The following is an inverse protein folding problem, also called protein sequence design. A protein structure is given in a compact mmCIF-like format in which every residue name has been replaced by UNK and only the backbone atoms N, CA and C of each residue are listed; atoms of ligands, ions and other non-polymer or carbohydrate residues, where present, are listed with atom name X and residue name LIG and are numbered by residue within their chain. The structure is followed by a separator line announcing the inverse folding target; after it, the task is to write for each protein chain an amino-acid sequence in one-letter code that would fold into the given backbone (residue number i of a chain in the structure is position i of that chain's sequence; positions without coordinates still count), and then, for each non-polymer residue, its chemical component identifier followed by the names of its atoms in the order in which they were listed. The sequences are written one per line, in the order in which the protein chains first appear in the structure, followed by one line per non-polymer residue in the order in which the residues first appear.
data_IF_078758556003
#
_entry.id   IF_078758556003
#
_cell.length_a   1.000
_cell.length_b   1.000
_cell.length_c   1.000
_cell.angle_alpha   90.00
_cell.angle_beta   90.00
_cell.angle_gamma   90.00
#
_symmetry.space_group_name_H-M   'P 1'
#
loop_
_entity.id
_entity.type
_entity.pdbx_description
1 polymer ?
#
# COMPACT_ATOMS: atom_id res chain seq x y z
N UNK A 1 47.71 -53.46 28.17
CA UNK A 1 48.47 -52.06 28.90
C UNK A 1 48.50 -51.07 27.69
N UNK A 2 48.39 -49.82 27.88
CA UNK A 2 48.51 -48.90 27.18
C UNK A 2 48.44 -48.72 26.02
N UNK A 3 47.67 -47.77 24.94
CA UNK A 3 47.26 -46.82 24.82
C UNK A 3 46.02 -45.96 24.36
N UNK A 4 46.16 -45.23 25.72
CA UNK A 4 45.38 -44.33 25.57
C UNK A 4 45.44 -42.71 24.62
N UNK A 5 44.79 -41.72 24.72
CA UNK A 5 45.37 -40.50 24.63
C UNK A 5 46.20 -39.61 23.22
N UNK A 6 45.33 -39.47 22.38
CA UNK A 6 45.86 -38.77 21.75
C UNK A 6 44.22 -37.73 20.81
N UNK A 7 43.56 -37.12 21.71
CA UNK A 7 42.35 -36.48 20.88
C UNK A 7 41.98 -35.27 21.36
N UNK A 8 42.96 -33.98 20.85
CA UNK A 8 42.31 -32.84 21.26
C UNK A 8 43.20 -31.51 20.46
N UNK A 9 42.67 -31.18 19.43
CA UNK A 9 42.73 -29.99 18.73
C UNK A 9 43.94 -29.92 17.99
N UNK A 10 43.67 -30.00 16.17
CA UNK A 10 43.30 -28.03 16.37
C UNK A 10 42.35 -27.84 14.45
N UNK A 11 41.91 -26.89 15.02
CA UNK A 11 41.49 -26.18 13.89
C UNK A 11 39.90 -26.34 13.30
N UNK A 12 38.88 -25.26 13.83
CA UNK A 12 37.80 -25.00 13.49
C UNK A 12 37.93 -24.85 11.79
N UNK A 13 36.54 -25.83 11.00
CA UNK A 13 36.01 -24.82 9.70
C UNK A 13 34.70 -25.19 10.07
N UNK A 14 33.94 -24.16 10.88
CA UNK A 14 32.54 -23.76 10.83
C UNK A 14 31.99 -23.49 9.16
N UNK A 15 31.49 -25.03 8.96
CA UNK A 15 30.44 -25.03 7.70
C UNK A 15 29.26 -23.98 8.33
N UNK A 16 29.42 -22.88 8.89
CA UNK A 16 27.90 -22.00 8.55
C UNK A 16 27.18 -22.51 7.44
N UNK A 17 25.97 -23.56 8.03
CA UNK A 17 24.98 -23.23 7.54
C UNK A 17 24.26 -22.21 7.90
N UNK A 18 24.50 -21.50 6.78
CA UNK A 18 23.84 -20.01 6.65
C UNK A 18 22.46 -20.58 6.37
N UNK A 19 21.33 -20.97 7.19
CA UNK A 19 20.42 -21.12 7.62
C UNK A 19 20.06 -19.52 7.75
N UNK A 20 20.09 -18.44 6.22
CA UNK A 20 19.20 -17.41 6.20
C UNK A 20 17.81 -17.58 6.79
N UNK A 21 17.82 -17.46 8.24
CA UNK A 21 16.26 -16.95 8.63
C UNK A 21 15.99 -16.30 8.22
N UNK A 22 14.82 -16.49 7.21
CA UNK A 22 13.68 -15.21 6.55
C UNK A 22 13.00 -14.59 7.22
N UNK A 23 13.12 -14.15 8.16
CA UNK A 23 12.49 -13.62 9.42
C UNK A 23 11.11 -13.34 8.41
N UNK A 24 10.29 -14.50 8.82
CA UNK A 24 9.01 -14.29 8.08
C UNK A 24 8.39 -13.06 8.43
N UNK A 25 7.83 -12.00 7.96
CA UNK A 25 7.29 -11.08 7.37
C UNK A 25 6.27 -11.27 8.04
N UNK A 26 5.77 -11.39 9.62
CA UNK A 26 4.42 -11.25 9.85
C UNK A 26 3.69 -10.18 9.43
N UNK A 27 2.38 -10.44 9.03
CA UNK A 27 1.07 -8.91 9.22
C UNK A 27 0.80 -9.05 10.12
N UNK A 28 0.01 -7.86 10.00
CA UNK A 28 -1.27 -7.66 11.47
C UNK A 28 -2.37 -8.25 11.25
N UNK A 29 -1.90 -9.07 12.16
CA UNK A 29 -3.34 -10.53 12.52
C UNK A 29 -2.69 -11.87 12.14
N UNK A 30 -1.70 -11.64 11.47
CA UNK A 30 -1.09 -13.31 11.56
C UNK A 30 -0.90 -14.12 12.52
N UNK A 31 -0.97 -13.82 13.52
CA UNK A 31 -0.69 -14.01 14.88
C UNK A 31 -1.13 -13.07 16.02
N UNK A 32 -1.69 -13.81 17.37
CA UNK A 32 -1.66 -13.15 18.15
C UNK A 32 -0.97 -11.94 19.32
N UNK A 33 -1.11 -10.89 19.16
CA UNK A 33 0.35 -10.27 19.66
C UNK A 33 -0.45 -9.44 20.78
N UNK A 34 0.78 -9.41 21.76
CA UNK A 34 0.51 -9.32 23.59
C UNK A 34 1.84 -8.72 23.83
N UNK A 35 2.08 -8.44 25.53
CA UNK A 35 3.33 -8.12 25.46
C UNK A 35 4.58 -9.10 25.10
N UNK A 36 5.75 -8.33 25.06
CA UNK A 36 6.90 -8.65 24.56
C UNK A 36 7.11 -9.27 23.56
N UNK A 37 6.27 -9.10 22.31
CA UNK A 37 6.16 -9.48 21.27
C UNK A 37 7.16 -8.76 20.82
N UNK A 38 7.73 -8.82 19.38
CA UNK A 38 8.59 -7.97 18.17
C UNK A 38 7.99 -8.32 17.03
N UNK A 39 8.20 -7.60 16.04
CA UNK A 39 8.03 -7.64 14.67
C UNK A 39 7.12 -6.57 13.87
N UNK A 40 7.55 -6.11 12.46
CA UNK A 40 6.79 -5.08 11.35
C UNK A 40 5.35 -5.50 11.97
N UNK A 41 4.93 -6.67 12.25
CA UNK A 41 3.35 -6.70 12.32
C UNK A 41 3.00 -5.88 13.95
N UNK A 42 3.70 -5.69 14.57
CA UNK A 42 3.70 -5.03 16.37
C UNK A 42 4.04 -3.66 15.85
N UNK A 43 4.63 -2.65 14.50
CA UNK A 43 4.60 -2.05 14.23
C UNK A 43 3.28 -1.26 13.54
N UNK A 44 3.01 -2.03 12.60
CA UNK A 44 1.73 -2.10 11.97
C UNK A 44 0.40 -2.23 13.34
N UNK A 45 0.54 -2.88 13.64
CA UNK A 45 -0.20 -2.68 14.96
C UNK A 45 -0.05 -1.00 15.92
N UNK A 46 1.14 -0.77 16.74
CA UNK A 46 0.89 0.33 16.71
C UNK A 46 0.69 1.79 15.83
N UNK A 47 1.46 1.56 14.55
CA UNK A 47 0.64 2.78 13.76
C UNK A 47 -0.90 2.64 13.37
N UNK A 48 -1.69 1.79 13.74
CA UNK A 48 -3.25 1.46 13.87
C UNK A 48 -3.40 2.41 15.03
N UNK A 49 -3.44 1.40 16.19
CA UNK A 49 -3.28 2.62 17.17
C UNK A 49 -3.40 3.84 17.77
N UNK A 50 -2.12 4.37 17.11
CA UNK A 50 -1.95 6.02 16.50
C UNK A 50 -2.88 6.39 16.07
N UNK A 51 -3.07 5.77 14.60
CA UNK A 51 -3.87 6.22 13.90
C UNK A 51 -5.73 6.54 14.41
N UNK A 52 -5.89 5.53 15.17
CA UNK A 52 -7.35 5.39 15.97
C UNK A 52 -7.29 6.74 17.50
N UNK A 53 -6.18 6.88 17.43
CA UNK A 53 -6.18 8.18 18.57
C UNK A 53 -5.57 7.74 19.81
N UNK A 54 -5.03 6.47 20.08
CA UNK A 54 -4.58 5.67 20.89
C UNK A 54 -2.90 5.99 20.86
N UNK A 55 -2.42 6.72 21.76
CA UNK A 55 -1.32 7.04 21.88
C UNK A 55 0.14 6.07 22.63
N UNK A 56 1.04 5.16 21.52
CA UNK A 56 1.59 3.92 21.82
C UNK A 56 3.13 4.61 21.47
N UNK A 57 3.02 6.19 21.30
CA UNK A 57 4.62 6.15 21.23
C UNK A 57 4.88 6.29 19.71
N UNK A 58 6.21 6.42 19.20
CA UNK A 58 7.03 5.53 18.09
C UNK A 58 6.44 4.44 17.84
N UNK A 59 6.23 4.15 16.86
CA UNK A 59 5.95 2.37 16.12
C UNK A 59 7.35 1.79 15.79
N UNK A 60 7.69 1.58 16.97
CA UNK A 60 9.46 0.80 17.58
C UNK A 60 9.14 -0.97 17.12
N UNK A 61 8.25 -1.37 17.06
CA UNK A 61 7.78 -2.59 16.52
C UNK A 61 7.70 -3.62 17.70
N UNK A 62 7.78 -2.87 19.02
CA UNK A 62 7.77 -3.75 20.44
C UNK A 62 6.70 -3.84 21.22
N UNK A 63 5.86 -4.96 21.17
CA UNK A 63 4.87 -4.78 22.12
C UNK A 63 5.28 -4.29 23.39
N UNK A 64 5.59 -3.37 23.90
CA UNK A 64 5.85 -3.06 25.67
C UNK A 64 4.60 -2.31 26.38
N UNK A 65 4.82 -1.90 27.41
CA UNK A 65 3.89 -1.50 28.47
C UNK A 65 2.93 -0.19 27.79
N UNK A 66 3.64 0.21 26.72
CA UNK A 66 2.29 1.66 25.97
C UNK A 66 1.75 1.09 25.17
N UNK A 67 2.25 0.41 23.95
CA UNK A 67 1.22 -0.48 23.57
C UNK A 67 0.18 -1.35 23.85
N UNK A 68 0.72 -2.41 25.22
CA UNK A 68 -0.36 -3.01 25.99
C UNK A 68 -1.95 -1.83 26.38
N UNK A 69 -1.01 -0.45 27.15
CA UNK A 69 -1.81 -0.03 27.80
C UNK A 69 -3.06 0.78 26.52
N UNK A 70 -2.43 0.86 25.71
CA UNK A 70 -3.55 1.44 24.18
C UNK A 70 -4.53 0.57 23.52
N UNK A 71 -3.83 -1.22 23.87
CA UNK A 71 -4.95 -1.90 23.36
C UNK A 71 -6.15 -2.06 24.28
N UNK A 72 -5.71 -1.85 25.54
CA UNK A 72 -6.85 -2.42 26.97
C UNK A 72 -7.57 -0.88 26.67
N UNK A 73 -7.29 0.04 26.49
CA UNK A 73 -8.06 1.62 26.11
C UNK A 73 -8.95 1.19 24.82
N UNK A 74 -8.53 0.80 24.16
CA UNK A 74 -8.99 0.36 22.61
C UNK A 74 -10.18 -0.53 22.79
N UNK A 75 -9.93 -2.26 23.77
CA UNK A 75 -10.92 -2.97 24.09
C UNK A 75 -11.43 -2.58 24.74
N UNK A 76 -11.70 -1.43 25.60
CA UNK A 76 -12.43 -0.78 26.18
C UNK A 76 -13.69 0.20 25.59
N UNK A 77 -13.12 0.93 25.03
CA UNK A 77 -13.64 1.98 24.27
C UNK A 77 -14.43 1.32 22.72
N UNK A 78 -13.82 0.19 22.53
CA UNK A 78 -14.84 -0.65 21.41
C UNK A 78 -16.11 -1.69 22.16
N UNK A 79 -15.72 -2.22 23.24
CA UNK A 79 -16.73 -3.22 24.02
C UNK A 79 -16.09 -4.58 23.59
N UNK A 80 -15.13 -4.74 23.41
CA UNK A 80 -14.57 -5.71 23.65
C UNK A 80 -13.92 -6.67 24.48
N UNK A 81 -13.22 -7.73 24.94
CA UNK A 81 -12.47 -8.41 25.72
C UNK A 81 -11.34 -7.69 26.31
N UNK A 82 -11.25 -7.11 27.66
CA UNK A 82 -10.19 -5.85 27.91
C UNK A 82 -9.04 -6.90 28.71
N UNK A 83 -8.51 -7.88 27.80
CA UNK A 83 -6.77 -8.51 27.98
C UNK A 83 -5.77 -8.00 27.88
N UNK A 84 -6.01 -7.03 27.17
CA UNK A 84 -4.86 -6.32 26.24
C UNK A 84 -3.95 -6.95 25.13
N UNK A 85 -4.86 -8.00 24.88
CA UNK A 85 -4.27 -9.18 23.84
C UNK A 85 -4.45 -8.50 22.43
N UNK A 86 -3.67 -8.19 21.32
CA UNK A 86 -3.98 -8.01 20.02
C UNK A 86 -4.80 -9.42 19.25
N UNK A 87 -5.49 -10.14 19.83
CA UNK A 87 -5.72 -11.36 19.27
C UNK A 87 -7.01 -10.90 17.96
N UNK A 88 -7.55 -11.71 17.33
CA UNK A 88 -8.56 -12.16 16.36
C UNK A 88 -9.59 -10.68 16.70
N UNK A 89 -10.29 -10.64 17.43
CA UNK A 89 -11.46 -9.67 17.79
C UNK A 89 -11.16 -8.48 17.77
N UNK A 90 -9.38 -7.68 18.29
CA UNK A 90 -9.08 -6.84 18.71
C UNK A 90 -8.44 -6.37 16.89
N UNK A 91 -7.92 -7.21 16.64
CA UNK A 91 -7.46 -6.69 15.40
C UNK A 91 -8.57 -6.32 14.10
N UNK A 92 -9.58 -7.70 14.15
CA UNK A 92 -10.35 -7.23 13.17
C UNK A 92 -11.03 -5.60 13.48
N UNK A 93 -11.24 -5.58 14.39
CA UNK A 93 -12.39 -4.17 15.42
C UNK A 93 -10.79 -2.50 14.49
N UNK A 94 -9.68 -3.28 14.90
CA UNK A 94 -8.41 -2.38 15.02
C UNK A 94 -8.33 -2.01 13.14
N UNK A 95 -8.72 -2.54 12.67
CA UNK A 95 -8.78 -2.88 11.09
C UNK A 95 -10.15 -2.39 10.55
N UNK A 96 -11.13 -2.31 10.97
CA UNK A 96 -12.01 -1.73 10.55
C UNK A 96 -12.30 -0.23 10.69
N UNK A 97 -11.89 0.58 9.85
CA UNK A 97 -11.81 2.38 9.64
C UNK A 97 -12.74 2.99 11.09
N UNK A 98 -12.19 3.93 11.82
CA UNK A 98 -13.02 4.90 12.59
C UNK A 98 -14.10 5.36 11.31
N UNK A 99 -14.98 5.64 11.77
CA UNK A 99 -15.86 6.34 11.17
C UNK A 99 -16.69 7.35 11.87
N UNK A 100 -16.94 8.46 11.19
CA UNK A 100 -18.05 9.53 11.75
C UNK A 100 -18.96 9.28 10.92
N UNK A 101 -20.57 9.54 11.46
CA UNK A 101 -21.79 9.54 10.66
C UNK A 101 -22.23 10.87 10.52
N UNK A 102 -22.00 10.97 9.11
CA UNK A 102 -22.44 12.15 8.38
C UNK A 102 -23.19 12.00 7.47
N UNK A 103 -24.57 13.40 8.10
CA UNK A 103 -25.51 13.58 7.14
C UNK A 103 -25.02 14.45 6.08
N UNK A 104 -25.27 14.47 4.65
CA UNK A 104 -24.67 15.17 3.72
C UNK A 104 -26.16 16.56 3.77
N UNK A 105 -25.45 18.19 3.86
CA UNK A 105 -26.16 19.09 3.75
C UNK A 105 -26.46 19.93 2.30
N UNK A 106 -26.87 20.61 2.37
CA UNK A 106 -27.42 21.49 1.42
C UNK A 106 -25.89 22.43 0.98
N UNK A 107 -25.14 22.08 -0.16
CA UNK A 107 -23.92 22.97 -0.49
C UNK A 107 -23.05 21.95 0.03
N UNK A 108 -23.08 21.01 0.17
CA UNK A 108 -21.92 19.92 0.60
C UNK A 108 -21.71 19.23 -0.88
N UNK A 109 -19.89 19.05 -1.17
CA UNK A 109 -19.47 17.97 -2.00
C UNK A 109 -18.98 17.21 -1.61
N UNK A 110 -18.05 15.79 -1.78
CA UNK A 110 -17.46 14.95 -1.48
C UNK A 110 -15.68 15.90 -0.70
N UNK A 111 -15.54 16.42 -1.66
CA UNK A 111 -13.98 17.27 -1.30
C UNK A 111 -14.75 18.11 -0.16
N UNK A 112 -15.31 19.27 0.03
CA UNK A 112 -15.77 19.62 1.27
C UNK A 112 -15.92 18.93 2.52
N UNK A 113 -16.67 17.98 2.31
CA UNK A 113 -16.54 16.91 3.53
C UNK A 113 -15.43 15.96 3.53
N UNK A 114 -14.16 16.01 2.74
CA UNK A 114 -13.31 15.28 3.18
C UNK A 114 -12.67 15.92 3.77
N UNK A 115 -12.14 17.08 3.39
CA UNK A 115 -11.38 18.57 3.68
C UNK A 115 -11.90 18.50 5.23
N UNK A 116 -13.50 18.71 5.42
CA UNK A 116 -13.65 18.95 7.15
C UNK A 116 -13.33 17.95 7.87
N UNK A 117 -13.21 16.64 7.21
CA UNK A 117 -13.26 15.36 8.13
C UNK A 117 -11.59 15.05 8.09
N UNK A 118 -10.67 15.71 7.82
CA UNK A 118 -9.40 15.64 7.73
C UNK A 118 -9.12 14.53 6.82
N UNK A 119 -10.15 13.64 6.06
CA UNK A 119 -9.60 12.53 5.31
C UNK A 119 -9.81 12.81 3.42
N UNK A 120 -10.16 11.66 2.97
CA UNK A 120 -9.93 11.79 1.25
C UNK A 120 -10.69 11.91 0.43
N UNK A 121 -11.30 12.41 -0.45
CA UNK A 121 -12.76 11.72 -0.90
C UNK A 121 -13.26 10.56 -1.59
N UNK A 122 -11.71 9.96 -1.76
CA UNK A 122 -11.64 8.60 -2.23
C UNK A 122 -12.36 7.79 -0.67
N UNK A 123 -11.46 7.79 0.56
CA UNK A 123 -12.00 6.95 2.00
C UNK A 123 -13.35 7.48 1.74
N UNK A 124 -13.87 8.41 1.93
CA UNK A 124 -15.60 8.78 1.86
C UNK A 124 -16.29 8.06 1.13
N UNK A 125 -15.75 7.78 -0.57
CA UNK A 125 -16.43 6.71 -1.25
C UNK A 125 -16.23 5.08 -1.26
N UNK A 126 -15.25 5.04 -0.76
CA UNK A 126 -15.55 3.79 0.02
C UNK A 126 -16.16 2.97 0.73
N UNK A 127 -16.12 3.60 1.83
CA UNK A 127 -16.57 3.40 2.91
C UNK A 127 -18.53 3.56 3.07
N UNK A 128 -18.79 3.96 1.53
CA UNK A 128 -20.08 4.26 1.41
C UNK A 128 -20.20 3.91 0.13
N UNK A 129 -19.68 3.24 -0.35
CA UNK A 129 -20.41 2.35 -1.74
C UNK A 129 -20.70 3.23 -2.68
N UNK A 130 -19.90 4.10 -2.71
CA UNK A 130 -20.04 5.64 -3.56
C UNK A 130 -19.42 5.70 -4.95
N UNK A 131 -19.72 5.20 -6.07
CA UNK A 131 -19.01 5.08 -7.23
C UNK A 131 -18.90 6.54 -8.03
N UNK A 132 -19.72 7.23 -8.08
CA UNK A 132 -19.24 8.69 -8.39
C UNK A 132 -19.32 9.70 -7.63
N UNK A 133 -19.27 11.05 -7.48
CA UNK A 133 -19.04 12.14 -6.71
C UNK A 133 -20.18 12.92 -6.34
N UNK A 134 -21.91 12.24 -7.17
CA UNK A 134 -22.99 12.67 -6.93
C UNK A 134 -23.25 12.21 -5.83
N UNK A 135 -23.76 12.96 -4.32
CA UNK A 135 -23.95 12.43 -3.10
C UNK A 135 -25.36 13.25 -3.07
N UNK A 136 -25.95 13.46 -2.09
CA UNK A 136 -27.77 14.13 -2.12
C UNK A 136 -27.66 14.34 -0.62
N UNK A 137 -28.77 15.50 -0.67
CA UNK A 137 -29.14 15.83 0.84
C UNK A 137 -29.67 15.23 1.63
N UNK A 138 -29.50 14.82 2.66
CA UNK A 138 -29.85 14.22 3.69
C UNK A 138 -29.35 12.55 4.10
N UNK A 139 -28.17 12.16 2.98
CA UNK A 139 -27.71 11.42 2.72
C UNK A 139 -26.48 11.01 3.99
N UNK A 140 -26.88 9.49 4.40
CA UNK A 140 -25.98 9.51 5.15
C UNK A 140 -24.34 8.94 5.39
N UNK A 141 -23.44 9.45 5.31
CA UNK A 141 -22.05 8.37 5.10
C UNK A 141 -21.03 8.63 6.17
N UNK A 142 -20.82 7.20 6.53
CA UNK A 142 -19.90 6.67 6.93
C UNK A 142 -18.49 7.73 6.82
N UNK A 143 -17.69 8.86 7.31
CA UNK A 143 -17.00 9.18 6.79
C UNK A 143 -15.50 9.29 7.92
N UNK A 144 -14.74 8.08 7.08
CA UNK A 144 -13.64 7.94 8.24
C UNK A 144 -12.84 8.66 7.98
N UNK A 145 -12.67 8.78 9.75
CA UNK A 145 -11.21 9.52 10.30
C UNK A 145 -10.38 9.17 9.56
N UNK A 146 -9.43 9.85 8.88
CA UNK A 146 -7.80 9.58 8.59
C UNK A 146 -7.35 10.32 9.75
N UNK A 147 -6.20 9.87 10.55
CA UNK A 147 -4.70 10.77 11.04
C UNK A 147 -4.72 11.92 10.16
N UNK A 148 -3.83 12.85 11.06
CA UNK A 148 -4.05 14.20 9.96
C UNK A 148 -3.28 13.81 8.27
N UNK A 149 -3.81 14.46 7.64
CA UNK A 149 -3.81 14.90 6.62
C UNK A 149 -2.64 15.51 6.44
N UNK A 150 -1.49 14.71 5.93
CA UNK A 150 -0.25 15.35 5.88
C UNK A 150 -0.53 15.30 4.03
N UNK A 151 -1.17 16.37 3.41
CA UNK A 151 -0.91 17.43 2.21
C UNK A 151 0.74 17.77 2.30
N UNK A 152 1.69 16.55 2.55
CA UNK A 152 2.41 16.50 2.03
C UNK A 152 2.92 15.99 0.90
N UNK A 153 2.92 16.45 -0.11
CA UNK A 153 3.15 16.20 -1.43
C UNK A 153 4.53 15.40 -1.07
N UNK A 154 4.58 14.35 -1.08
CA UNK A 154 5.68 13.36 -1.58
C UNK A 154 7.13 13.57 -2.40
N UNK A 155 7.56 14.07 -2.04
CA UNK A 155 9.09 15.11 -3.26
C UNK A 155 10.06 13.90 -3.23
N UNK A 156 9.59 13.06 -4.56
CA UNK A 156 10.74 11.71 -5.17
C UNK A 156 11.45 12.98 -6.08
N UNK A 157 13.02 12.44 -5.81
CA UNK A 157 14.30 13.01 -6.68
C UNK A 157 14.14 12.41 -7.48
N UNK A 158 13.77 12.49 -9.03
CA UNK A 158 14.03 11.66 -10.09
C UNK A 158 15.60 11.61 -10.05
N UNK A 159 16.40 10.91 -11.11
CA UNK A 159 17.75 11.11 -11.79
C UNK A 159 17.45 12.19 -12.72
N UNK A 160 16.51 12.50 -13.39
CA UNK A 160 16.60 13.91 -14.71
C UNK A 160 15.92 14.89 -13.70
N UNK A 161 16.22 15.88 -14.17
CA UNK A 161 15.62 17.37 -13.58
C UNK A 161 14.10 17.22 -13.48
N UNK A 162 13.68 16.60 -13.29
CA UNK A 162 12.34 16.84 -12.97
C UNK A 162 11.49 15.96 -11.50
N UNK A 163 11.04 16.91 -10.79
CA UNK A 163 10.57 16.63 -9.20
C UNK A 163 9.26 16.58 -9.55
N UNK A 164 9.05 15.21 -9.65
CA UNK A 164 7.33 14.49 -9.23
C UNK A 164 6.72 14.86 -8.58
N UNK A 165 6.38 15.88 -8.14
CA UNK A 165 5.43 16.02 -6.58
C UNK A 165 4.40 15.16 -6.48
N UNK A 166 4.24 14.22 -5.69
CA UNK A 166 3.30 13.19 -5.84
C UNK A 166 2.25 13.29 -4.23
N UNK A 167 0.85 13.84 -4.59
CA UNK A 167 0.32 13.95 -3.67
C UNK A 167 -0.35 12.28 -2.91
N UNK A 168 -0.75 12.64 -1.85
CA UNK A 168 -1.09 11.04 -1.19
C UNK A 168 -2.17 10.52 -1.78
N UNK A 169 -3.31 11.35 -2.77
CA UNK A 169 -4.48 11.17 -2.82
C UNK A 169 -3.69 10.70 -4.52
N UNK A 170 -2.60 10.72 -4.92
CA UNK A 170 -1.99 10.59 -6.57
C UNK A 170 -1.44 9.09 -6.40
N UNK A 171 -0.78 9.05 -4.87
CA UNK A 171 0.32 8.16 -4.45
C UNK A 171 -0.92 6.71 -4.55
N UNK A 172 -1.63 7.21 -3.92
CA UNK A 172 -3.08 6.11 -3.65
C UNK A 172 -3.68 5.93 -5.17
N UNK A 173 -3.97 6.54 -5.94
CA UNK A 173 -4.71 6.18 -7.56
C UNK A 173 -3.16 5.85 -7.97
N UNK A 174 -2.17 6.03 -7.99
CA UNK A 174 -1.18 5.02 -9.16
C UNK A 174 -0.92 4.14 -8.10
N UNK A 175 -1.04 3.19 -6.72
CA UNK A 175 -1.00 2.21 -6.60
C UNK A 175 -2.48 1.18 -6.65
N UNK A 176 -3.35 1.85 -6.53
CA UNK A 176 -4.54 1.35 -7.39
C UNK A 176 -3.99 0.71 -8.65
N UNK A 177 -4.03 1.54 -9.74
CA UNK A 177 -3.69 1.20 -11.08
C UNK A 177 -2.55 0.07 -11.71
N UNK A 178 -1.80 0.07 -10.66
CA UNK A 178 -0.99 -0.85 -10.65
C UNK A 178 -0.91 -2.37 -9.77
N UNK A 179 -1.83 -2.38 -9.05
CA UNK A 179 -2.71 -3.47 -8.06
C UNK A 179 -3.42 -4.25 -9.43
N UNK A 180 -4.19 -3.04 -10.01
CA UNK A 180 -4.88 -4.06 -10.92
C UNK A 180 -4.23 -4.45 -12.14
N UNK A 181 -3.30 -3.69 -12.78
CA UNK A 181 -2.72 -4.17 -13.87
C UNK A 181 -1.59 -5.43 -13.40
N UNK A 182 -0.54 -5.23 -12.30
CA UNK A 182 -0.05 -6.60 -12.01
C UNK A 182 -0.22 -7.44 -10.83
N UNK A 183 -1.39 -6.90 -10.20
CA UNK A 183 -1.78 -8.52 -9.03
C UNK A 183 -1.60 -10.11 -9.98
N UNK A 184 -0.49 -10.50 -9.00
CA UNK A 184 0.01 -11.73 -9.30
C UNK A 184 1.28 -11.98 -10.02
N UNK A 185 1.73 -10.65 -10.78
CA UNK A 185 3.19 -10.52 -11.55
C UNK A 185 4.22 -10.52 -10.71
N UNK A 186 5.14 -10.98 -10.86
CA UNK A 186 6.27 -10.42 -9.73
C UNK A 186 6.96 -9.46 -9.29
N UNK A 187 7.41 -8.73 -8.33
CA UNK A 187 7.17 -7.70 -8.37
C UNK A 187 8.41 -6.74 -8.85
N UNK A 188 9.28 -6.85 -9.70
CA UNK A 188 9.65 -6.06 -10.87
C UNK A 188 8.50 -5.76 -11.53
N UNK A 189 7.90 -6.50 -11.97
CA UNK A 189 6.38 -6.42 -12.84
C UNK A 189 5.66 -5.51 -12.83
N UNK A 190 5.36 -5.38 -11.02
CA UNK A 190 4.85 -4.11 -10.50
C UNK A 190 5.23 -2.95 -10.44
N UNK A 191 6.81 -2.77 -10.10
CA UNK A 191 7.46 -1.74 -10.48
C UNK A 191 7.20 -1.13 -11.94
N UNK A 192 7.33 -2.34 -13.14
CA UNK A 192 7.58 -1.84 -14.28
C UNK A 192 5.97 -1.69 -15.20
N UNK A 193 5.03 -1.83 -14.48
CA UNK A 193 3.78 -1.11 -14.41
C UNK A 193 3.83 0.28 -14.13
N UNK A 194 4.39 0.43 -13.05
CA UNK A 194 4.37 2.15 -12.09
C UNK A 194 5.11 2.87 -12.99
N UNK A 195 6.60 2.37 -12.94
CA UNK A 195 7.65 3.22 -14.28
C UNK A 195 6.72 3.45 -15.82
N UNK A 196 6.03 2.85 -16.19
CA UNK A 196 5.01 3.06 -17.57
C UNK A 196 4.02 4.25 -17.08
N UNK A 197 3.25 3.89 -16.36
CA UNK A 197 2.57 5.01 -15.57
C UNK A 197 3.32 6.44 -15.67
N UNK A 198 4.51 6.54 -14.87
CA UNK A 198 5.30 7.70 -14.80
C UNK A 198 5.95 7.98 -16.03
N UNK A 199 6.45 7.33 -16.42
CA UNK A 199 7.22 7.46 -18.19
C UNK A 199 5.75 8.33 -18.81
N UNK A 200 4.60 8.13 -19.12
CA UNK A 200 3.47 9.00 -19.80
C UNK A 200 3.57 9.92 -19.04
N UNK A 201 3.55 10.09 -18.11
CA UNK A 201 3.41 11.49 -17.46
C UNK A 201 4.35 12.34 -17.43
N UNK A 202 5.88 11.77 -17.72
CA UNK A 202 6.91 12.90 -18.05
C UNK A 202 7.00 12.74 -19.88
N UNK A 203 6.00 12.17 -20.51
CA UNK A 203 6.18 11.95 -21.89
C UNK A 203 5.32 13.06 -22.66
N UNK A 204 5.80 13.90 -24.03
CA UNK A 204 4.58 14.78 -24.72
C UNK A 204 3.18 14.49 -25.08
N UNK A 205 3.53 13.01 -25.00
CA UNK A 205 2.00 12.63 -26.12
C UNK A 205 0.95 11.91 -25.43
N UNK A 206 1.49 12.00 -23.74
CA UNK A 206 0.32 11.87 -23.01
C UNK A 206 0.01 12.86 -22.00
N UNK A 207 -1.12 13.05 -21.16
CA UNK A 207 -1.06 13.76 -20.08
C UNK A 207 -0.04 13.93 -19.33
N UNK A 208 0.06 15.57 -18.27
CA UNK A 208 1.22 15.74 -18.02
C UNK A 208 0.74 15.24 -15.84
N UNK A 209 0.00 14.75 -15.80
CA UNK A 209 -0.32 14.50 -14.57
C UNK A 209 -1.12 12.64 -14.39
N UNK A 210 -0.48 12.59 -12.84
CA UNK A 210 -0.78 10.96 -12.83
C UNK A 210 -2.13 10.64 -13.07
N UNK A 211 -2.77 11.56 -12.15
CA UNK A 211 -4.59 11.71 -12.51
C UNK A 211 -4.92 11.45 -13.74
N UNK A 212 -4.76 12.42 -14.84
CA UNK A 212 -5.22 12.33 -16.27
C UNK A 212 -4.56 11.36 -17.20
N UNK A 213 -3.21 10.54 -16.59
CA UNK A 213 -2.39 9.45 -17.40
C UNK A 213 -3.77 7.98 -16.56
N UNK A 214 -3.90 8.30 -15.52
CA UNK A 214 -4.73 6.78 -14.96
C UNK A 214 -6.63 6.98 -15.52
N UNK A 215 -6.64 8.14 -15.74
CA UNK A 215 -8.56 8.08 -15.96
C UNK A 215 -8.58 8.86 -17.36
N UNK A 216 -7.81 8.28 -18.01
CA UNK A 216 -7.29 8.58 -19.55
C UNK A 216 -8.45 7.38 -20.10
N UNK A 217 -9.35 7.87 -21.01
CA UNK A 217 -10.55 6.49 -21.30
C UNK A 217 -9.43 5.36 -21.97
N UNK A 218 -10.05 3.86 -21.54
CA UNK A 218 -9.09 2.86 -21.81
C UNK A 218 -7.59 2.38 -21.20
N UNK A 219 -7.23 3.55 -20.75
CA UNK A 219 -5.72 3.38 -20.08
C UNK A 219 -5.56 2.42 -19.31
N UNK A 220 -6.35 2.22 -18.23
CA UNK A 220 -6.61 1.13 -17.14
C UNK A 220 -7.85 0.50 -17.04
N UNK A 221 -8.16 -0.92 -17.20
CA UNK A 221 -9.53 -1.56 -17.57
C UNK A 221 -9.99 -1.42 -15.96
N UNK A 222 -9.29 -1.48 -14.79
CA UNK A 222 -9.76 -1.58 -13.19
C UNK A 222 -10.28 -0.14 -13.20
N UNK A 223 -10.15 0.66 -13.47
CA UNK A 223 -10.88 2.52 -13.52
C UNK A 223 -12.28 2.04 -13.59
N UNK A 224 -12.50 1.58 -14.43
CA UNK A 224 -14.21 1.35 -14.93
C UNK A 224 -14.53 0.03 -14.68
N UNK A 225 -13.75 -0.99 -14.41
CA UNK A 225 -14.84 -2.03 -13.87
C UNK A 225 -15.28 -2.21 -12.18
N UNK A 226 -14.62 -1.43 -11.22
CA UNK A 226 -14.92 -1.08 -10.31
C UNK A 226 -13.85 -1.77 -9.22
N UNK A 227 -12.82 -2.50 -9.94
CA UNK A 227 -11.92 -3.04 -8.78
C UNK A 227 -10.76 -2.23 -8.13
N UNK A 228 -10.58 -1.08 -9.27
CA UNK A 228 -9.66 0.15 -8.64
C UNK A 228 -10.28 0.76 -7.71
N UNK A 229 -11.18 0.41 -6.75
CA UNK A 229 -11.68 0.75 -5.44
C UNK A 229 -11.45 -0.16 -4.29
N UNK A 230 -11.01 -1.26 -5.03
CA UNK A 230 -10.25 -1.94 -3.85
C UNK A 230 -9.51 -1.54 -2.93
N UNK A 231 -9.16 -2.18 -1.54
CA UNK A 231 -7.86 -1.82 -1.45
C UNK A 231 -6.81 -3.01 -1.86
N UNK A 232 -5.66 -1.60 -1.98
CA UNK A 232 -4.87 -2.76 -2.95
C UNK A 232 -3.71 -3.83 -1.46
N UNK A 233 -3.70 -4.71 -2.31
CA UNK A 233 -2.78 -5.31 -1.07
C UNK A 233 -1.77 -5.89 -1.27
N UNK A 234 -0.64 -6.25 -0.84
CA UNK A 234 0.66 -6.93 -0.99
C UNK A 234 1.81 -5.85 -1.37
N UNK A 235 2.66 -5.97 -2.34
CA UNK A 235 3.60 -5.39 -2.47
C UNK A 235 3.56 -3.34 -3.46
N UNK A 236 2.04 -3.72 -3.80
CA UNK A 236 2.03 -2.60 -4.91
C UNK A 236 2.46 -1.52 -4.48
N UNK A 237 1.96 -1.10 -3.43
CA UNK A 237 2.46 0.66 -2.85
C UNK A 237 3.72 0.43 -2.75
N UNK A 238 4.83 -0.35 -2.55
CA UNK A 238 5.90 -0.43 -2.32
C UNK A 238 6.32 -0.53 -4.01
N UNK A 239 6.42 -1.16 -4.52
CA UNK A 239 6.76 -1.12 -6.45
C UNK A 239 6.22 0.62 -6.75
N UNK A 240 5.57 0.75 -6.32
CA UNK A 240 5.29 2.70 -6.69
C UNK A 240 6.29 3.34 -6.11
N UNK A 241 6.31 3.35 -4.50
CA UNK A 241 7.34 3.83 -4.18
C UNK A 241 8.62 3.94 -4.86
N UNK A 242 9.10 2.80 -4.95
CA UNK A 242 10.37 2.61 -5.99
C UNK A 242 10.54 3.10 -7.23
N UNK A 243 9.48 2.53 -8.10
CA UNK A 243 9.47 3.51 -9.14
C UNK A 243 9.47 5.19 -8.95
N UNK A 244 9.21 5.80 -8.04
CA UNK A 244 9.17 6.72 -7.84
C UNK A 244 10.27 7.87 -7.56
N UNK A 245 11.02 6.59 -6.76
CA UNK A 245 12.59 6.46 -6.22
C UNK A 245 13.35 6.28 -7.83
N UNK A 246 12.82 6.21 -9.15
CA UNK A 246 13.43 6.05 -10.21
C UNK A 246 13.84 4.68 -10.59
N UNK A 247 13.35 3.38 -9.74
CA UNK A 247 13.52 2.22 -10.52
C UNK A 247 12.53 1.89 -11.81
N UNK A 248 13.35 2.29 -12.72
CA UNK A 248 12.14 1.71 -14.08
C UNK A 248 12.99 0.26 -14.83
N UNK A 249 12.48 -0.56 -14.50
CA UNK A 249 13.08 -2.16 -15.20
C UNK A 249 13.30 -2.21 -16.42
N UNK A 250 11.94 -1.04 -17.09
CA UNK A 250 11.06 -1.61 -18.24
C UNK A 250 12.15 -0.89 -19.44
N UNK A 251 13.34 0.02 -19.27
CA UNK A 251 14.23 0.70 -19.83
C UNK A 251 13.42 2.33 -20.76
N UNK A 252 12.23 2.92 -20.05
CA UNK A 252 11.47 3.76 -20.44
C UNK A 252 10.45 4.04 -21.09
N UNK A 253 9.85 2.34 -21.06
CA UNK A 253 8.41 2.14 -21.60
C UNK A 253 7.34 2.88 -21.65
N UNK A 254 6.38 3.08 -22.47
CA UNK A 254 5.06 4.20 -22.35
C UNK A 254 3.91 2.96 -22.56
N UNK A 255 4.03 1.64 -22.97
CA UNK A 255 3.32 0.63 -23.35
C UNK A 255 3.79 -0.26 -23.06
N UNK A 256 2.52 -1.37 -22.33
CA UNK A 256 2.72 -3.02 -22.25
C UNK A 256 1.27 -3.56 -22.53
N UNK A 257 1.30 -4.98 -22.93
CA UNK A 257 0.50 -6.04 -23.17
C UNK A 257 0.79 -7.25 -22.84
N UNK A 258 -0.33 -7.91 -22.39
CA UNK A 258 -0.22 -9.46 -21.97
C UNK A 258 -0.79 -10.00 -23.51
N UNK A 259 0.17 -10.57 -24.37
CA UNK A 259 -0.39 -11.40 -25.41
C UNK A 259 -1.80 -12.14 -25.19
N UNK A 260 -1.74 -13.03 -23.99
CA UNK A 260 -3.26 -14.32 -24.04
C UNK A 260 -4.28 -13.04 -23.96
N UNK A 261 -4.09 -11.36 -23.24
CA UNK A 261 -5.44 -10.88 -23.15
C UNK A 261 -5.81 -9.95 -23.88
N UNK A 262 -4.67 -9.28 -25.29
CA UNK A 262 -4.90 -8.27 -25.72
C UNK A 262 -5.04 -9.22 -27.14
N UNK A 263 -6.74 -8.30 -27.52
CA UNK A 263 -7.63 -8.08 -28.62
C UNK A 263 -6.98 -7.14 -29.89
N UNK A 264 -6.41 -6.13 -29.62
CA UNK A 264 -5.78 -4.83 -30.44
C UNK A 264 -4.45 -5.07 -31.08
N UNK A 265 -4.78 -5.39 -32.49
CA UNK A 265 -3.56 -5.91 -33.30
C UNK A 265 -2.33 -4.96 -33.22
N UNK A 266 -2.70 -3.38 -32.98
CA UNK A 266 -1.94 -2.64 -32.85
C UNK A 266 -0.99 -2.57 -32.09
N UNK A 267 -0.81 -2.66 -31.04
CA UNK A 267 0.06 -3.06 -30.05
C UNK A 267 1.17 -3.46 -30.24
N UNK A 268 0.89 -4.60 -31.04
CA UNK A 268 1.70 -6.15 -31.91
C UNK A 268 2.86 -4.85 -32.41
N UNK A 269 2.80 -4.08 -33.26
CA UNK A 269 3.46 -3.29 -34.02
C UNK A 269 4.30 -2.35 -33.61
N UNK A 270 4.39 -2.31 -31.91
CA UNK A 270 5.05 -1.28 -31.17
C UNK A 270 6.34 -1.99 -31.14
N UNK A 271 7.53 -1.50 -30.98
CA UNK A 271 8.96 -1.86 -30.75
C UNK A 271 8.45 -2.71 -29.06
N UNK A 272 9.18 -3.57 -28.41
CA UNK A 272 9.25 -4.21 -27.38
C UNK A 272 10.86 -3.96 -26.89
N UNK A 273 10.78 -3.62 -25.49
CA UNK A 273 11.94 -3.02 -25.32
C UNK A 273 12.44 -4.41 -24.62
N UNK A 274 11.29 -4.91 -23.84
CA UNK A 274 11.63 -6.09 -22.87
C UNK A 274 10.52 -7.23 -22.06
N UNK A 275 10.32 -7.58 -21.86
CA UNK A 275 9.09 -9.15 -21.06
C UNK A 275 9.56 -9.05 -19.81
N UNK A 276 8.81 -8.63 -18.65
CA UNK A 276 8.67 -8.86 -17.47
C UNK A 276 7.35 -9.73 -16.89
N UNK A 277 7.60 -10.69 -16.14
CA UNK A 277 6.57 -11.46 -16.16
C UNK A 277 5.68 -11.99 -17.24
N UNK A 278 4.27 -11.52 -17.58
CA UNK A 278 3.25 -12.01 -18.86
C UNK A 278 3.40 -10.74 -19.52
N UNK A 279 3.74 -9.45 -19.54
CA UNK A 279 4.00 -8.56 -19.94
C UNK A 279 4.63 -8.26 -20.61
N UNK A 280 5.04 -7.69 -22.04
CA UNK A 280 5.37 -7.23 -22.89
C UNK A 280 5.41 -5.58 -22.87
N UNK A 281 6.88 -5.00 -22.77
CA UNK A 281 6.66 -3.96 -22.45
C UNK A 281 8.03 -2.97 -23.71
N UNK A 282 6.90 -1.48 -24.35
CA UNK A 282 7.16 -1.22 -25.46
C UNK A 282 7.33 0.37 -25.65
N UNK A 283 7.73 0.86 -26.68
CA UNK A 283 7.14 2.28 -27.10
C UNK A 283 6.36 2.76 -28.24
#
# INVERSE_FOLDING_TARGET
MKNGIIMAIVVAMVLLIGSSIIAEAYTLGSRTLMFGKVGEDVKDLQIKLNQWGYNVGAPDGIYGKGTEKAVIKFQKDQGLVIDGIAGRGTIDKLKAEKYIKYSVKAGDNLSKIANKFNTTVWKIKVNNNLYTDVIYVGEKLNIPQAGPNTTSAYTFQSRSNYRLQVTAQELDWLTRAVYSEARGEPYKGQVAVAAVILNRVLHPRFPNTIKDVIFEPWAFTAVHDGQFWLEPKGTARQAVIDALKGWDPTGGATFYYNPVKVTSYWIYTRPVITQIGRHYFAT
#
